data_IF_996543089862
#
_entry.id   IF_996543089862
#
_cell.length_a   1.000
_cell.length_b   1.000
_cell.length_c   1.000
_cell.angle_alpha   90.00
_cell.angle_beta   90.00
_cell.angle_gamma   90.00
#
_symmetry.space_group_name_H-M   'P 1'
#
loop_
_entity.id
_entity.type
_entity.pdbx_description
1 polymer ?
#
# COMPACT_ATOMS: atom_id res chain seq x y z
N UNK A 1 -19.66 4.86 -20.95
CA UNK A 1 -18.37 4.04 -19.95
C UNK A 1 -19.99 3.61 -18.92
N UNK A 2 -19.59 2.88 -18.25
CA UNK A 2 -19.82 2.20 -17.00
C UNK A 2 -19.60 3.42 -15.20
N UNK A 3 -20.99 3.64 -14.65
CA UNK A 3 -20.15 4.15 -13.55
C UNK A 3 -20.24 3.32 -12.32
N UNK A 4 -18.73 3.14 -12.09
CA UNK A 4 -18.34 2.29 -11.18
C UNK A 4 -18.23 2.50 -9.98
N UNK A 5 -18.98 4.04 -8.95
CA UNK A 5 -19.28 4.29 -7.87
C UNK A 5 -19.62 5.93 -8.22
N UNK A 6 -21.18 6.52 -7.09
CA UNK A 6 -20.83 8.25 -7.41
C UNK A 6 -21.05 8.01 -5.61
N UNK A 7 -19.92 9.31 -5.49
CA UNK A 7 -19.83 9.24 -3.98
C UNK A 7 -19.15 10.59 -3.78
N UNK A 8 -18.98 11.43 -2.56
CA UNK A 8 -18.27 12.83 -2.86
C UNK A 8 -16.61 12.25 -2.96
N UNK A 9 -16.00 13.38 -2.98
CA UNK A 9 -14.72 13.09 -3.58
C UNK A 9 -13.59 12.46 -2.41
N UNK A 10 -13.74 12.91 -1.55
CA UNK A 10 -13.54 12.46 -0.10
C UNK A 10 -13.93 11.03 0.17
N UNK A 11 -14.66 10.40 -0.32
CA UNK A 11 -15.40 9.25 0.00
C UNK A 11 -14.62 8.53 -1.13
N UNK A 12 -14.32 8.91 -1.90
CA UNK A 12 -13.74 7.76 -3.09
C UNK A 12 -12.33 7.82 -2.95
N UNK A 13 -11.79 8.89 -2.62
CA UNK A 13 -10.69 8.69 -2.25
C UNK A 13 -10.30 7.86 -0.90
N UNK A 14 -10.87 7.59 -0.03
CA UNK A 14 -10.62 7.05 1.27
C UNK A 14 -11.51 5.60 1.50
N UNK A 15 -12.48 5.05 0.80
CA UNK A 15 -12.84 4.22 0.69
C UNK A 15 -13.90 4.14 -0.57
N UNK A 16 -12.92 3.34 -1.46
CA UNK A 16 -12.72 3.27 -3.21
C UNK A 16 -13.54 1.86 -3.00
N UNK A 17 -14.49 1.24 -3.87
CA UNK A 17 -15.69 0.38 -3.83
C UNK A 17 -15.08 -0.60 -4.50
N UNK A 18 -13.99 -0.47 -5.68
CA UNK A 18 -13.24 -1.18 -6.07
C UNK A 18 -11.36 -0.83 -6.90
N UNK A 19 -10.96 -1.78 -7.25
CA UNK A 19 -9.69 -0.98 -7.88
C UNK A 19 -9.51 -0.58 -8.71
N UNK A 20 -10.35 -0.26 -9.98
CA UNK A 20 -10.30 0.59 -10.56
C UNK A 20 -11.08 2.09 -10.40
N UNK A 21 -11.89 1.93 -9.35
CA UNK A 21 -12.15 3.84 -8.44
C UNK A 21 -10.41 3.81 -7.16
N UNK A 22 -9.97 3.36 -7.14
CA UNK A 22 -8.89 3.16 -6.27
C UNK A 22 -7.56 3.78 -7.09
N UNK A 23 -7.31 3.30 -8.26
CA UNK A 23 -6.22 3.22 -9.15
C UNK A 23 -6.74 4.84 -9.59
N UNK A 24 -7.88 5.22 -10.25
CA UNK A 24 -8.50 6.50 -10.71
C UNK A 24 -7.97 7.37 -10.04
N UNK A 25 -8.96 7.77 -8.53
CA UNK A 25 -8.43 8.92 -8.19
C UNK A 25 -6.75 9.08 -7.24
N UNK A 26 -6.79 10.17 -7.45
CA UNK A 26 -5.60 10.79 -7.00
C UNK A 26 -4.36 10.76 -7.74
N UNK A 27 -3.28 11.93 -7.36
CA UNK A 27 -1.93 11.78 -7.98
C UNK A 27 -0.88 12.04 -7.06
N UNK A 28 0.19 11.32 -7.40
CA UNK A 28 0.03 9.81 -7.73
C UNK A 28 -0.17 9.01 -7.90
N UNK A 29 -0.98 7.95 -8.07
CA UNK A 29 -2.29 6.95 -8.19
C UNK A 29 -1.82 5.97 -7.45
N UNK A 30 -2.39 5.26 -6.41
CA UNK A 30 -2.47 4.42 -5.43
C UNK A 30 -1.51 3.33 -6.06
N UNK A 31 -0.62 2.77 -5.27
CA UNK A 31 0.42 1.92 -5.96
C UNK A 31 -0.39 0.51 -5.56
N UNK A 32 -0.42 -0.61 -6.16
CA UNK A 32 -0.91 -1.79 -5.84
C UNK A 32 0.32 -3.16 -6.01
N UNK A 33 0.14 -3.88 -5.70
CA UNK A 33 1.02 -4.92 -5.15
C UNK A 33 0.27 -6.77 -4.87
N UNK A 34 0.63 -7.25 -5.71
CA UNK A 34 -0.02 -9.00 -5.40
C UNK A 34 0.65 -9.18 -4.28
N UNK A 35 -0.17 -10.00 -3.08
CA UNK A 35 0.21 -10.25 -1.82
C UNK A 35 -0.03 -11.58 -1.64
N UNK A 36 0.46 -13.01 -0.84
CA UNK A 36 -0.02 -13.90 -0.16
C UNK A 36 -0.99 -13.52 1.11
N UNK A 37 -2.24 -13.90 1.15
CA UNK A 37 -2.64 -13.64 2.72
C UNK A 37 -2.57 -14.74 3.41
N UNK A 38 -2.04 -14.64 4.46
CA UNK A 38 -1.97 -15.58 5.59
C UNK A 38 -3.21 -14.94 6.93
N UNK A 39 -4.02 -16.46 7.59
CA UNK A 39 -4.89 -15.83 8.30
C UNK A 39 -4.16 -17.20 9.57
N UNK A 40 -3.70 -16.66 10.88
CA UNK A 40 -3.31 -17.60 11.73
C UNK A 40 -3.84 -17.03 13.19
N UNK A 41 -5.21 -17.56 13.24
CA UNK A 41 -6.35 -16.75 14.75
C UNK A 41 -6.54 -15.65 14.37
N UNK A 42 -6.33 -14.56 15.20
CA UNK A 42 -6.73 -13.14 14.86
C UNK A 42 -5.65 -12.81 14.10
N UNK A 43 -4.48 -12.53 13.74
CA UNK A 43 -3.54 -12.78 12.61
C UNK A 43 -3.42 -12.88 11.45
N UNK A 44 -3.37 -11.95 10.85
CA UNK A 44 -3.83 -11.94 9.70
C UNK A 44 -2.61 -10.95 8.48
N UNK A 45 -1.59 -11.67 7.81
CA UNK A 45 -0.63 -11.06 7.23
C UNK A 45 -0.69 -11.00 5.49
N UNK A 46 0.07 -10.09 4.95
CA UNK A 46 0.00 -9.95 3.44
C UNK A 46 1.73 -10.11 3.54
N UNK A 47 1.95 -11.12 2.43
CA UNK A 47 3.16 -11.60 2.13
C UNK A 47 3.75 -11.00 0.60
N UNK A 48 4.83 -10.52 0.19
CA UNK A 48 5.55 -10.80 -0.86
C UNK A 48 6.81 -10.49 -1.14
N UNK A 49 7.74 -11.73 -1.66
CA UNK A 49 9.34 -12.08 -1.35
C UNK A 49 9.66 -12.13 -0.17
N UNK A 50 10.30 -11.47 0.54
CA UNK A 50 10.67 -11.99 1.95
C UNK A 50 9.83 -11.10 2.86
N UNK A 51 9.08 -10.18 2.60
CA UNK A 51 7.90 -8.88 3.10
C UNK A 51 6.73 -9.68 3.70
N UNK A 52 6.37 -9.39 4.88
CA UNK A 52 5.69 -9.24 5.57
C UNK A 52 4.71 -8.58 6.16
N UNK A 53 3.43 -8.02 6.05
CA UNK A 53 2.92 -6.60 6.26
C UNK A 53 1.52 -7.29 7.33
N UNK A 54 1.81 -7.20 8.71
CA UNK A 54 0.74 -7.72 9.34
C UNK A 54 -0.36 -6.19 9.90
N UNK A 55 -1.85 -6.78 8.98
CA UNK A 55 -2.67 -5.73 9.11
C UNK A 55 -3.70 -5.53 10.68
N UNK A 56 -4.05 -4.38 10.89
CA UNK A 56 -4.86 -3.98 11.74
C UNK A 56 -5.94 -4.90 11.96
N UNK A 57 -6.46 -4.90 13.64
CA UNK A 57 -7.17 -5.91 13.77
C UNK A 57 -8.49 -5.87 12.97
N UNK A 58 -8.86 -4.64 12.63
CA UNK A 58 -10.48 -4.37 11.72
C UNK A 58 -10.12 -4.92 10.54
N UNK A 59 -9.21 -4.72 9.95
CA UNK A 59 -9.11 -4.78 8.99
C UNK A 59 -8.16 -6.71 8.52
N UNK A 60 -7.57 -7.11 9.57
CA UNK A 60 -7.00 -8.25 9.70
C UNK A 60 -9.00 -9.36 9.86
N UNK A 61 -9.97 -8.70 10.75
CA UNK A 61 -11.35 -9.68 10.74
C UNK A 61 -11.80 -9.57 9.26
N UNK A 62 -11.50 -8.56 8.48
CA UNK A 62 -12.41 -8.48 7.11
C UNK A 62 -11.84 -9.30 6.27
N UNK A 63 -10.90 -9.64 6.44
CA UNK A 63 -10.10 -10.81 4.98
C UNK A 63 -10.05 -11.58 5.63
N UNK A 64 -10.27 -12.56 7.01
CA UNK A 64 -10.51 -13.11 8.14
C UNK A 64 -11.91 -13.97 7.70
N UNK A 65 -13.18 -12.87 7.35
CA UNK A 65 -14.32 -13.25 6.70
C UNK A 65 -13.86 -13.72 5.97
N UNK A 66 -13.62 -12.69 4.88
CA UNK A 66 -13.66 -13.01 3.62
C UNK A 66 -13.05 -14.16 3.18
N UNK A 67 -12.58 -15.06 3.93
CA UNK A 67 -11.78 -16.41 3.30
C UNK A 67 -10.54 -16.43 2.67
N UNK A 68 -9.76 -15.46 2.65
CA UNK A 68 -8.69 -15.01 1.74
C UNK A 68 -7.47 -15.97 2.60
N UNK A 69 -7.55 -16.69 3.68
CA UNK A 69 -6.02 -17.45 4.03
C UNK A 69 -5.74 -18.18 2.83
N UNK A 70 -4.44 -18.49 2.56
CA UNK A 70 -3.49 -18.88 1.57
C UNK A 70 -3.94 -18.35 -0.01
N UNK A 71 -4.71 -17.32 -0.49
CA UNK A 71 -5.08 -16.79 -1.68
C UNK A 71 -4.51 -15.42 -1.75
N UNK A 72 -4.31 -15.34 -3.47
CA UNK A 72 -3.39 -13.97 -3.60
C UNK A 72 -4.51 -12.70 -3.69
N UNK A 73 -4.22 -11.55 -2.80
CA UNK A 73 -4.97 -10.39 -2.59
C UNK A 73 -4.30 -9.15 -3.52
N UNK A 74 -4.60 -8.03 -3.80
CA UNK A 74 -4.10 -6.66 -4.34
C UNK A 74 -4.36 -6.13 -3.00
N UNK A 75 -2.94 -5.90 -2.27
CA UNK A 75 -2.49 -4.65 -1.44
C UNK A 75 -2.65 -3.09 -2.41
N UNK A 76 -3.43 -2.53 -1.85
CA UNK A 76 -2.95 -0.94 -2.16
C UNK A 76 -2.77 -0.03 -1.09
N UNK A 77 -1.91 0.54 -1.75
CA UNK A 77 -1.07 1.59 -0.81
C UNK A 77 -1.05 3.25 -1.61
N UNK A 78 -1.54 4.29 -1.26
CA UNK A 78 -1.23 5.50 -1.46
C UNK A 78 0.47 6.05 -1.48
N UNK A 79 0.66 6.74 -2.51
CA UNK A 79 2.06 7.00 -1.57
C UNK A 79 2.58 8.09 -0.83
N UNK A 80 1.47 8.77 -0.72
CA UNK A 80 1.59 9.59 0.42
C UNK A 80 1.79 8.63 1.54
N UNK A 81 0.97 7.60 2.11
CA UNK A 81 1.04 6.97 3.21
C UNK A 81 2.22 5.67 3.08
N UNK A 82 3.23 5.78 2.84
CA UNK A 82 4.41 5.05 2.26
C UNK A 82 5.69 5.92 3.19
N UNK A 83 6.82 5.91 4.39
CA UNK A 83 7.53 6.66 4.97
C UNK A 83 8.95 6.00 4.65
N UNK A 84 9.73 7.27 4.54
CA UNK A 84 10.98 7.00 5.19
C UNK A 84 11.89 7.07 6.27
N UNK A 85 11.23 8.35 6.70
CA UNK A 85 11.54 8.55 8.18
C UNK A 85 12.04 7.55 9.27
N UNK A 86 12.95 7.56 10.40
CA UNK A 86 13.54 6.55 11.38
C UNK A 86 11.94 6.87 11.98
N UNK A 87 11.23 7.60 12.26
CA UNK A 87 10.22 7.91 13.07
C UNK A 87 8.87 7.12 12.55
N UNK A 88 8.71 7.03 10.95
CA UNK A 88 7.57 6.48 10.37
C UNK A 88 7.80 4.49 10.65
N UNK A 89 8.96 4.93 10.13
CA UNK A 89 9.64 3.03 10.70
C UNK A 89 9.38 2.66 11.51
N UNK A 90 9.78 3.34 12.81
CA UNK A 90 9.79 2.54 13.72
C UNK A 90 8.57 2.67 14.71
N UNK A 91 7.45 3.59 14.37
CA UNK A 91 6.19 3.49 14.69
C UNK A 91 5.23 2.02 13.66
N UNK A 92 5.92 2.01 12.94
CA UNK A 92 5.27 1.08 12.15
C UNK A 92 6.27 -0.63 11.32
N UNK A 93 6.94 -0.97 12.38
CA UNK A 93 7.74 -2.15 11.90
C UNK A 93 7.72 -3.62 11.59
N UNK A 94 6.06 -3.48 11.82
CA UNK A 94 5.54 -4.47 11.23
C UNK A 94 4.93 -4.09 10.00
N UNK A 95 5.25 -3.06 9.44
CA UNK A 95 5.15 -2.51 8.04
C UNK A 95 5.98 -2.55 7.42
N UNK A 96 7.37 -2.41 7.89
CA UNK A 96 8.59 -1.97 6.87
C UNK A 96 9.02 -2.90 6.40
N UNK A 97 9.75 -2.72 5.11
CA UNK A 97 10.44 -2.98 4.07
C UNK A 97 11.25 -2.83 3.32
N UNK A 98 12.31 -3.23 2.90
CA UNK A 98 13.51 -2.66 1.95
C UNK A 98 13.37 -2.20 0.68
N UNK A 99 13.64 -1.16 -0.05
CA UNK A 99 13.57 -1.42 -1.66
C UNK A 99 14.62 -0.50 -1.92
N UNK A 100 14.68 -1.14 -3.57
CA UNK A 100 16.13 -0.65 -4.45
C UNK A 100 15.42 0.82 -5.07
N UNK A 101 15.67 2.32 -4.64
CA UNK A 101 15.75 3.55 -5.59
C UNK A 101 16.19 3.76 -6.58
N UNK A 102 14.63 3.42 -7.83
CA UNK A 102 15.02 3.96 -9.04
C UNK A 102 15.19 5.16 -9.72
N UNK A 103 14.49 5.85 -9.04
CA UNK A 103 14.48 7.81 -9.16
C UNK A 103 13.98 8.57 -8.27
N UNK A 104 14.06 9.95 -8.24
CA UNK A 104 14.15 10.76 -7.37
C UNK A 104 13.23 11.74 -8.01
N UNK A 105 12.33 12.61 -7.61
CA UNK A 105 11.77 13.97 -8.09
C UNK A 105 11.37 14.76 -6.88
N UNK A 106 12.37 16.16 -7.28
CA UNK A 106 11.47 16.75 -6.37
C UNK A 106 10.33 17.75 -6.37
N UNK A 107 9.70 17.47 -5.38
CA UNK A 107 8.07 18.56 -6.13
C UNK A 107 8.18 19.28 -4.54
N UNK A 108 9.33 20.89 -4.84
CA UNK A 108 8.79 21.99 -4.25
C UNK A 108 9.47 21.10 -2.42
N UNK A 109 7.82 20.80 -1.48
CA UNK A 109 8.38 20.21 0.20
C UNK A 109 8.44 18.97 -0.16
N UNK A 110 8.45 18.19 -0.97
CA UNK A 110 7.99 16.85 -1.33
C UNK A 110 8.57 16.39 -2.30
N UNK A 111 9.29 15.13 -1.90
CA UNK A 111 9.83 14.14 -3.36
C UNK A 111 8.65 12.93 -3.33
N UNK A 112 8.88 12.36 -4.58
CA UNK A 112 8.57 11.58 -5.22
C UNK A 112 9.55 10.53 -5.38
N UNK A 113 9.94 9.07 -4.65
CA UNK A 113 10.76 8.44 -4.81
C UNK A 113 9.89 7.04 -5.60
N UNK A 114 11.02 6.75 -6.31
CA UNK A 114 10.34 5.60 -7.21
C UNK A 114 11.35 4.40 -7.15
N UNK A 115 10.90 3.11 -6.41
CA UNK A 115 11.19 2.05 -6.48
C UNK A 115 11.18 0.53 -6.86
N UNK A 116 11.42 -0.01 -6.72
CA UNK A 116 11.11 -1.67 -6.60
C UNK A 116 10.83 -2.27 -5.74
N UNK A 117 10.29 -2.96 -5.59
CA UNK A 117 10.22 -4.43 -4.32
C UNK A 117 9.47 -5.01 -4.93
N UNK A 118 9.74 -6.79 -4.73
CA UNK A 118 9.11 -7.82 -5.54
C UNK A 118 8.69 -7.76 -7.15
N UNK A 119 10.04 -7.07 -7.40
CA UNK A 119 9.59 -6.96 -9.40
C UNK A 119 8.80 -5.78 -9.77
N UNK A 120 7.95 -5.24 -8.84
CA UNK A 120 6.91 -4.26 -8.87
C UNK A 120 7.36 -3.20 -8.91
N UNK A 121 7.44 -2.38 -9.59
CA UNK A 121 7.86 -0.81 -9.63
C UNK A 121 6.17 0.34 -8.63
N UNK A 122 6.70 0.42 -7.79
CA UNK A 122 6.00 1.63 -6.56
C UNK A 122 6.21 3.11 -6.51
N UNK A 123 5.51 3.59 -5.58
CA UNK A 123 6.11 5.37 -5.68
C UNK A 123 5.28 5.35 -3.99
N UNK A 124 6.74 6.58 -3.52
CA UNK A 124 6.12 7.02 -2.00
C UNK A 124 6.51 8.18 -2.27
N UNK A 125 5.95 9.37 -1.22
CA UNK A 125 5.75 10.94 -1.49
C UNK A 125 6.61 10.89 -0.01
N UNK A 126 7.58 11.64 -0.07
CA UNK A 126 8.30 12.04 0.96
C UNK A 126 8.25 12.98 0.88
N UNK A 127 9.06 13.56 2.63
CA UNK A 127 9.37 14.94 2.62
C UNK A 127 10.63 15.48 2.33
N UNK A 128 11.20 16.50 2.13
CA UNK A 128 12.38 16.95 1.02
C UNK A 128 13.21 16.90 1.51
N UNK A 129 13.12 16.39 3.02
CA UNK A 129 14.42 16.35 3.69
C UNK A 129 15.22 15.05 3.48
N UNK A 130 14.02 14.16 2.85
CA UNK A 130 14.99 12.59 2.45
C UNK A 130 16.31 12.69 2.26
N UNK A 131 17.00 11.81 2.12
CA UNK A 131 18.53 11.42 2.09
C UNK A 131 18.36 10.41 0.95
N UNK A 132 17.40 10.16 0.17
CA UNK A 132 17.17 9.06 -0.39
C UNK A 132 17.25 9.37 -1.78
N UNK A 133 18.16 8.47 -2.65
CA UNK A 133 18.48 9.09 -3.99
C UNK A 133 18.41 7.75 -4.86
N UNK A 134 18.90 7.71 -6.00
CA UNK A 134 18.43 7.12 -6.83
C UNK A 134 19.91 6.15 -6.95
N UNK A 135 19.56 5.02 -6.63
CA UNK A 135 20.66 3.68 -6.57
C UNK A 135 20.96 3.45 -5.25
N UNK A 136 19.82 4.19 -3.91
CA UNK A 136 19.78 3.34 -2.79
C UNK A 136 19.50 2.30 -2.52
N UNK A 137 19.70 1.68 -1.63
CA UNK A 137 19.13 0.40 -1.13
C UNK A 137 18.36 1.16 0.49
N UNK A 138 17.33 1.18 0.42
CA UNK A 138 16.43 1.86 1.93
C UNK A 138 15.25 1.39 2.17
N UNK A 139 15.30 1.63 3.67
CA UNK A 139 13.84 0.88 4.22
C UNK A 139 13.29 2.10 4.28
N UNK A 140 11.44 1.59 4.03
CA UNK A 140 10.28 1.98 4.11
C UNK A 140 9.63 1.41 5.29
N UNK A 141 8.46 2.18 5.52
CA UNK A 141 7.27 1.72 6.15
C UNK A 141 5.94 2.17 5.53
N UNK A 142 4.94 1.18 5.60
CA UNK A 142 3.59 1.25 5.32
C UNK A 142 2.35 1.75 6.40
N UNK A 143 2.01 3.02 6.78
CA UNK A 143 1.19 2.73 7.49
C UNK A 143 0.04 2.03 7.48
N UNK A 144 0.06 0.97 8.02
CA UNK A 144 -0.88 -0.22 8.00
C UNK A 144 -2.46 -0.09 8.11
N UNK A 145 -3.18 1.39 8.66
CA UNK A 145 -4.39 1.94 9.14
C UNK A 145 -4.81 2.62 7.21
N UNK A 146 -4.05 2.85 6.65
CA UNK A 146 -4.20 3.33 5.54
C UNK A 146 -4.43 2.03 4.50
N UNK A 147 -4.31 1.34 4.74
CA UNK A 147 -3.85 -0.31 3.19
C UNK A 147 -5.21 -0.85 3.06
N UNK A 148 -5.83 -0.75 2.39
CA UNK A 148 -6.35 -1.35 1.44
C UNK A 148 -5.99 -2.90 0.53
N UNK A 149 -7.25 -3.42 0.61
CA UNK A 149 -6.88 -4.61 0.23
C UNK A 149 -8.08 -4.93 -0.69
N UNK A 150 -7.56 -5.71 -2.02
CA UNK A 150 -9.28 -5.90 -3.48
C UNK A 150 -8.91 -7.22 -3.82
N UNK A 151 -10.34 -8.03 -3.70
CA UNK A 151 -10.24 -9.47 -4.38
C UNK A 151 -9.29 -9.81 -5.59
N UNK A 152 -8.58 -10.44 -6.03
CA UNK A 152 -7.55 -10.34 -7.04
C UNK A 152 -8.34 -10.39 -8.21
N UNK A 153 -9.63 -11.68 -8.25
CA UNK A 153 -10.39 -11.75 -9.35
C UNK A 153 -11.56 -10.92 -9.09
N UNK A 154 -12.08 -10.81 -8.81
CA UNK A 154 -13.52 -9.77 -8.89
C UNK A 154 -12.98 -7.89 -8.92
N UNK A 155 -11.91 -7.83 -7.89
CA UNK A 155 -11.38 -6.28 -8.28
C UNK A 155 -12.26 -5.52 -7.17
N UNK A 156 -12.84 -5.94 -6.40
CA UNK A 156 -13.94 -5.64 -5.29
C UNK A 156 -13.23 -5.46 -4.17
N UNK A 157 -13.14 -4.11 -3.09
CA UNK A 157 -12.84 -4.01 -2.22
C UNK A 157 -13.23 -5.02 -1.21
N UNK A 158 -11.95 -5.50 -0.34
CA UNK A 158 -12.03 -6.72 0.46
C UNK A 158 -12.16 -5.66 1.97
N UNK A 159 -11.67 -4.70 2.12
CA UNK A 159 -11.45 -3.70 3.55
C UNK A 159 -10.67 -2.49 3.05
N UNK A 160 -10.63 -1.28 2.98
CA UNK A 160 -10.36 0.18 3.01
C UNK A 160 -9.59 0.38 4.21
#
# INVERSE_FOLDING_TARGET
GVIMQVDSPQKLYNEPNNLFVAGFIGSPQMNFIDTKCKVEGDKVSLTFDNTTIVLPPAKAKKLADAGCNGKTVVMGIRPEDIGDSEIEIEAHQDCAFEADVTGYELLGSEVLLYFKVAGTSMTAKVDSRTTARMGDHIKLAIDPEKIHVFDKETELTITN
#
